data_IF_452259223030
#
_entry.id   IF_452259223030
#
_cell.length_a   1.000
_cell.length_b   1.000
_cell.length_c   1.000
_cell.angle_alpha   90.00
_cell.angle_beta   90.00
_cell.angle_gamma   90.00
#
_symmetry.space_group_name_H-M   'P 1'
#
loop_
_entity.id
_entity.type
_entity.pdbx_description
1 polymer ?
#
# COMPACT_ATOMS: atom_id res chain seq x y z
N UNK A 1 32.24 -0.52 4.77
CA UNK A 1 31.01 0.06 3.87
C UNK A 1 30.50 -1.53 3.49
N UNK A 2 29.07 -1.19 3.48
CA UNK A 2 28.35 -2.47 3.28
C UNK A 2 27.87 -2.24 1.56
N UNK A 3 28.30 -3.59 0.80
CA UNK A 3 27.30 -3.29 -0.39
C UNK A 3 25.83 -3.05 -1.36
N UNK A 4 25.35 -2.32 0.44
CA UNK A 4 23.93 -1.95 0.46
C UNK A 4 24.10 -0.72 0.30
N UNK A 5 25.04 0.36 0.11
CA UNK A 5 25.07 1.36 0.36
C UNK A 5 25.02 2.05 -0.97
N UNK A 6 24.97 1.16 -2.06
CA UNK A 6 25.81 2.07 -3.34
C UNK A 6 25.11 1.65 -4.67
N UNK A 7 23.91 2.76 -5.17
CA UNK A 7 23.36 2.91 -6.34
C UNK A 7 24.26 2.69 -7.58
N UNK A 8 24.49 1.30 -8.66
CA UNK A 8 25.24 1.31 -10.11
C UNK A 8 25.36 2.33 -10.13
N UNK A 9 26.35 2.62 -11.46
CA UNK A 9 26.75 4.03 -12.36
C UNK A 9 25.47 3.57 -13.52
N UNK A 10 25.43 3.18 -13.75
CA UNK A 10 24.13 2.76 -15.30
C UNK A 10 22.35 3.24 -14.01
N UNK A 11 22.44 3.01 -13.03
CA UNK A 11 21.22 2.85 -12.68
C UNK A 11 20.93 4.05 -11.94
N UNK A 12 22.18 4.93 -11.48
CA UNK A 12 22.57 6.26 -10.93
C UNK A 12 21.87 7.07 -12.46
N UNK A 13 22.61 6.77 -13.59
CA UNK A 13 22.08 7.80 -14.62
C UNK A 13 20.84 7.56 -15.12
N UNK A 14 20.53 6.82 -15.33
CA UNK A 14 18.74 6.51 -15.68
C UNK A 14 17.70 7.41 -14.65
N UNK A 15 18.08 7.24 -13.00
CA UNK A 15 17.49 7.85 -12.17
C UNK A 15 17.18 9.13 -12.55
N UNK A 16 18.52 10.05 -12.63
CA UNK A 16 19.06 11.61 -13.16
C UNK A 16 18.46 11.92 -14.54
N UNK A 17 17.95 10.83 -15.42
CA UNK A 17 17.78 11.31 -17.03
C UNK A 17 15.98 11.19 -16.83
N UNK A 18 15.37 10.38 -15.83
CA UNK A 18 13.96 10.09 -15.62
C UNK A 18 13.53 10.79 -14.94
N UNK A 19 14.14 11.18 -13.73
CA UNK A 19 13.36 12.52 -12.66
C UNK A 19 14.18 13.58 -13.14
N UNK A 20 14.87 13.81 -13.56
CA UNK A 20 15.59 15.45 -13.91
C UNK A 20 16.44 15.45 -12.62
N UNK A 21 16.45 14.84 -11.79
CA UNK A 21 17.23 15.21 -10.19
C UNK A 21 18.71 14.74 -10.47
N UNK A 22 19.47 15.58 -9.95
CA UNK A 22 20.83 16.10 -10.23
C UNK A 22 21.82 14.80 -9.29
N UNK A 23 21.18 14.94 -8.00
CA UNK A 23 21.58 13.69 -7.14
C UNK A 23 20.92 12.93 -6.62
N UNK A 24 21.84 11.70 -7.00
CA UNK A 24 21.34 10.30 -7.21
C UNK A 24 20.31 9.53 -5.60
N UNK A 25 21.01 10.64 -4.51
CA UNK A 25 19.55 10.53 -3.34
C UNK A 25 18.18 11.06 -3.49
N UNK A 26 18.35 12.23 -4.24
CA UNK A 26 17.36 12.80 -4.51
C UNK A 26 16.70 12.19 -5.22
N UNK A 27 16.68 11.87 -6.38
CA UNK A 27 16.70 11.29 -7.22
C UNK A 27 15.63 9.57 -6.98
N UNK A 28 16.16 9.12 -6.20
CA UNK A 28 15.93 7.74 -5.39
C UNK A 28 15.16 7.98 -4.50
N UNK A 29 14.94 9.10 -3.80
CA UNK A 29 13.78 9.60 -2.60
C UNK A 29 12.15 10.15 -3.18
N UNK A 30 12.91 10.64 -4.45
CA UNK A 30 11.50 11.01 -5.25
C UNK A 30 10.83 9.57 -6.00
N UNK A 31 11.41 8.57 -6.52
CA UNK A 31 11.31 7.63 -7.32
C UNK A 31 10.76 6.50 -6.10
N UNK A 32 10.98 6.85 -5.04
CA UNK A 32 10.66 5.71 -4.20
C UNK A 32 8.93 6.37 -3.67
N UNK A 33 9.09 7.77 -3.41
CA UNK A 33 7.70 8.35 -2.95
C UNK A 33 6.26 7.93 -3.83
N UNK A 34 7.21 8.48 -5.55
CA UNK A 34 6.07 8.23 -6.29
C UNK A 34 5.89 6.82 -6.14
N UNK A 35 6.44 5.79 -6.41
CA UNK A 35 6.01 4.39 -5.88
C UNK A 35 5.05 3.90 -4.80
N UNK A 36 5.52 4.94 -4.20
CA UNK A 36 4.74 4.65 -2.67
C UNK A 36 2.86 5.40 -2.82
N UNK A 37 3.11 5.91 -3.72
CA UNK A 37 1.55 6.82 -3.86
C UNK A 37 1.37 6.36 -5.12
N UNK A 38 1.66 5.37 -6.20
CA UNK A 38 0.71 5.04 -6.92
C UNK A 38 0.62 3.50 -6.39
N UNK A 39 1.24 2.69 -5.02
CA UNK A 39 1.03 1.40 -4.53
C UNK A 39 -0.19 2.05 -3.19
N UNK A 40 -0.26 3.30 -2.96
CA UNK A 40 -1.36 3.59 -2.20
C UNK A 40 -2.43 3.63 -2.54
N UNK A 41 -2.58 4.46 -4.08
CA UNK A 41 -3.88 4.33 -4.79
C UNK A 41 -4.35 2.72 -4.97
N UNK A 42 -3.71 1.98 -5.53
CA UNK A 42 -4.11 0.58 -5.58
C UNK A 42 -4.12 0.01 -4.71
N UNK A 43 -4.32 0.31 -3.57
CA UNK A 43 -4.33 -0.46 -2.18
C UNK A 43 -5.81 0.26 -1.83
N UNK A 44 -5.72 1.35 -2.08
CA UNK A 44 -7.43 2.33 -1.88
C UNK A 44 -8.28 1.64 -2.77
N UNK A 45 -8.31 1.95 -4.10
CA UNK A 45 -8.86 1.20 -5.37
C UNK A 45 -9.61 -0.84 -4.77
N UNK A 46 -8.57 -1.28 -4.28
CA UNK A 46 -9.03 -2.12 -3.66
C UNK A 46 -9.85 -2.56 -2.43
N UNK A 47 -9.39 -1.49 -1.32
CA UNK A 47 -10.74 -1.18 -0.53
C UNK A 47 -11.54 -1.15 -0.62
N UNK A 48 -11.90 -0.15 -1.52
CA UNK A 48 -13.18 0.78 -1.80
C UNK A 48 -14.01 -0.25 -3.04
N UNK A 49 -13.41 -1.44 -3.58
CA UNK A 49 -13.76 -2.54 -4.06
C UNK A 49 -15.05 -3.41 -2.88
N UNK A 50 -14.31 -3.42 -1.67
CA UNK A 50 -14.79 -4.32 -0.75
C UNK A 50 -16.10 -3.30 0.11
N UNK A 51 -15.60 -2.47 0.02
CA UNK A 51 -16.79 -1.02 1.08
C UNK A 51 -17.81 -1.28 -0.14
N UNK A 52 -17.89 -1.10 -1.49
CA UNK A 52 -18.64 -1.21 -2.72
C UNK A 52 -19.67 -2.70 -2.36
N UNK A 53 -18.65 -3.63 -2.21
CA UNK A 53 -19.71 -4.95 -2.20
C UNK A 53 -20.21 -5.29 -0.71
N UNK A 54 -19.74 -5.00 0.17
CA UNK A 54 -20.43 -5.00 1.53
C UNK A 54 -21.27 -3.73 2.18
N UNK A 55 -21.14 -2.40 1.45
CA UNK A 55 -22.21 -1.17 2.12
C UNK A 55 -21.57 -0.51 3.23
N UNK A 56 -20.17 -1.15 3.22
CA UNK A 56 -19.76 -0.48 4.89
C UNK A 56 -17.76 -0.11 4.68
N UNK A 57 -17.77 0.16 5.58
CA UNK A 57 -16.41 0.67 5.93
C UNK A 57 -15.44 -0.89 6.66
N UNK A 58 -14.19 -1.21 6.73
CA UNK A 58 -13.48 -1.86 6.82
C UNK A 58 -13.65 -2.33 8.38
N UNK A 59 -13.77 -0.92 9.18
CA UNK A 59 -14.25 -1.08 10.66
C UNK A 59 -15.70 -1.63 11.08
N UNK A 60 -16.51 -0.85 10.32
CA UNK A 60 -17.91 -1.76 10.39
C UNK A 60 -17.93 -2.82 9.91
N UNK A 61 -17.21 -3.24 9.32
CA UNK A 61 -17.18 -4.93 8.86
C UNK A 61 -16.92 -5.41 9.94
N UNK A 62 -15.56 -5.57 10.31
CA UNK A 62 -14.72 -6.26 11.45
C UNK A 62 -16.06 -6.13 13.13
N UNK A 63 -16.76 -5.16 13.36
CA UNK A 63 -17.63 -4.66 14.38
C UNK A 63 -19.00 -5.79 14.04
N UNK A 64 -19.42 -5.91 13.04
CA UNK A 64 -20.59 -6.62 12.41
C UNK A 64 -20.16 -8.26 12.64
N UNK A 65 -19.04 -8.43 11.81
CA UNK A 65 -17.74 -9.71 11.81
C UNK A 65 -17.85 -10.40 13.62
N UNK A 66 -17.51 -8.95 14.34
CA UNK A 66 -17.32 -9.54 15.68
C UNK A 66 -18.69 -10.23 16.39
N UNK A 67 -20.19 -9.55 16.11
CA UNK A 67 -21.02 -9.60 16.80
C UNK A 67 -21.74 -10.52 15.78
N UNK A 68 -21.70 -11.07 14.75
CA UNK A 68 -22.08 -12.33 14.26
C UNK A 68 -23.20 -11.64 13.34
N UNK A 69 -23.66 -10.55 12.71
CA UNK A 69 -24.16 -10.30 11.96
C UNK A 69 -24.13 -10.23 10.63
N UNK A 70 -22.54 -10.66 10.23
CA UNK A 70 -22.54 -10.92 8.49
C UNK A 70 -23.25 -12.00 8.11
N UNK A 71 -23.84 -11.53 7.19
CA UNK A 71 -24.57 -12.85 6.53
C UNK A 71 -23.20 -13.92 5.66
N UNK A 72 -23.69 -15.24 5.92
CA UNK A 72 -22.92 -15.94 5.69
C UNK A 72 -21.46 -15.88 6.04
N UNK A 73 -21.53 -15.53 6.96
CA UNK A 73 -20.33 -15.10 7.36
C UNK A 73 -19.30 -16.13 7.70
N UNK A 74 -19.45 -17.54 7.67
CA UNK A 74 -18.57 -18.83 7.84
C UNK A 74 -18.28 -19.54 6.25
N UNK A 75 -19.29 -18.68 5.22
CA UNK A 75 -18.54 -19.11 3.86
C UNK A 75 -17.13 -19.02 3.44
N UNK A 76 -17.02 -19.90 2.98
CA UNK A 76 -15.44 -19.25 2.33
C UNK A 76 -14.98 -18.34 1.80
N UNK A 77 -16.03 -17.47 0.75
CA UNK A 77 -15.84 -16.22 0.15
C UNK A 77 -15.77 -15.43 1.14
N UNK A 78 -17.00 -15.02 2.09
CA UNK A 78 -16.64 -13.74 2.66
C UNK A 78 -15.82 -14.17 4.09
N UNK A 79 -15.16 -15.37 4.80
CA UNK A 79 -13.95 -15.23 5.32
C UNK A 79 -13.12 -15.10 4.40
N UNK A 80 -12.40 -15.55 3.42
CA UNK A 80 -11.67 -14.84 2.50
C UNK A 80 -11.42 -13.42 2.16
N UNK A 81 -12.73 -12.73 1.89
CA UNK A 81 -12.84 -11.21 1.39
C UNK A 81 -12.23 -10.40 2.84
N UNK A 82 -12.67 -10.55 4.39
CA UNK A 82 -11.85 -10.94 5.31
C UNK A 82 -10.70 -10.59 5.59
N UNK A 83 -9.91 -11.52 4.93
CA UNK A 83 -8.17 -11.59 5.60
C UNK A 83 -7.77 -10.85 4.09
N UNK A 84 -8.04 -10.44 2.89
CA UNK A 84 -7.79 -9.88 2.04
C UNK A 84 -8.02 -8.76 2.35
N UNK A 85 -8.55 -8.30 2.98
CA UNK A 85 -9.55 -7.01 3.18
C UNK A 85 -8.67 -6.21 4.41
N UNK A 86 -8.54 -7.26 5.73
CA UNK A 86 -7.47 -6.47 6.61
C UNK A 86 -6.32 -6.95 6.27
N UNK A 87 -5.74 -7.47 5.35
CA UNK A 87 -4.11 -7.12 4.44
C UNK A 87 -3.82 -6.17 4.35
N UNK A 88 -5.18 -5.12 3.53
CA UNK A 88 -5.34 -4.31 2.49
C UNK A 88 -5.18 -3.49 3.93
N UNK A 89 -6.19 -2.96 4.67
CA UNK A 89 -5.88 -2.19 5.80
C UNK A 89 -4.42 -1.89 6.52
N UNK A 90 -3.85 -2.71 6.96
CA UNK A 90 -2.76 -3.05 7.39
C UNK A 90 -1.93 -2.50 6.07
N UNK A 91 -1.30 -2.94 5.12
CA UNK A 91 -0.54 -2.60 3.94
C UNK A 91 -0.75 -1.16 4.14
N UNK A 92 -2.44 -0.53 3.65
CA UNK A 92 -1.96 0.77 3.26
C UNK A 92 -1.44 1.71 4.62
N UNK A 93 -1.69 1.10 5.66
CA UNK A 93 -0.76 1.90 6.98
C UNK A 93 0.96 2.25 6.48
N UNK A 94 0.83 0.35 6.65
CA UNK A 94 2.56 0.48 6.43
C UNK A 94 3.19 1.88 5.09
N UNK A 95 2.53 1.76 4.05
CA UNK A 95 2.77 2.96 2.82
C UNK A 95 2.49 3.98 3.22
N UNK A 96 1.73 4.41 3.90
CA UNK A 96 1.20 5.99 4.76
C UNK A 96 2.27 6.19 5.78
N UNK A 97 3.21 5.64 6.64
CA UNK A 97 4.10 5.82 7.51
C UNK A 97 5.40 5.77 6.21
N UNK A 98 5.46 4.93 5.64
CA UNK A 98 6.62 5.12 4.96
C UNK A 98 6.64 6.66 4.06
N UNK A 99 5.36 6.91 3.69
CA UNK A 99 5.77 8.37 3.08
C UNK A 99 5.50 9.00 3.83
N UNK A 100 4.93 9.63 5.19
CA UNK A 100 5.80 10.14 6.65
C UNK A 100 6.86 10.35 6.61
N UNK A 101 7.89 8.97 6.70
CA UNK A 101 9.05 8.98 7.02
C UNK A 101 10.13 9.45 6.00
N UNK A 102 9.26 10.04 4.82
CA UNK A 102 9.83 10.44 3.17
C UNK A 102 9.56 11.77 3.39
N UNK A 103 9.00 12.58 4.30
CA UNK A 103 8.85 13.89 4.00
C UNK A 103 9.73 15.10 4.66
#
# INVERSE_FOLDING_TARGET
MSDVDSVSGDTAKLLKDVTGESRVDSAVRSTVRDAMIYRLGKVEDQIEGFEEKYGMSFEEFEDEWEDNNIDDKHSHEVEKDFWEWEGLVSRKKVIEDALEDLE
#
